data_IF_296419325570
#
_entry.id   IF_296419325570
#
_cell.length_a   1.000
_cell.length_b   1.000
_cell.length_c   1.000
_cell.angle_alpha   90.00
_cell.angle_beta   90.00
_cell.angle_gamma   90.00
#
_symmetry.space_group_name_H-M   'P 1'
#
loop_
_entity.id
_entity.type
_entity.pdbx_description
1 polymer ?
#
# COMPACT_ATOMS: atom_id res chain seq x y z
N UNK A 1 12.08 -21.41 47.35
CA UNK A 1 12.11 -22.10 45.74
C UNK A 1 13.66 -21.95 45.24
N UNK A 2 14.84 -23.06 44.80
CA UNK A 2 16.06 -22.86 44.04
C UNK A 2 15.21 -21.94 42.79
N UNK A 3 15.79 -20.73 42.89
CA UNK A 3 15.81 -20.37 41.40
C UNK A 3 17.20 -20.98 40.44
N UNK A 4 16.77 -21.35 39.64
CA UNK A 4 17.91 -22.29 38.68
C UNK A 4 17.88 -21.20 37.75
N UNK A 5 18.87 -21.14 36.84
CA UNK A 5 19.18 -20.35 35.48
C UNK A 5 18.42 -20.41 34.11
N UNK A 6 17.96 -22.04 34.14
CA UNK A 6 16.72 -22.40 33.03
C UNK A 6 15.78 -21.24 33.38
N UNK A 7 14.92 -20.60 34.31
CA UNK A 7 13.89 -20.03 34.40
C UNK A 7 14.24 -18.66 34.08
N UNK A 8 15.12 -18.36 34.23
CA UNK A 8 15.50 -16.99 33.64
C UNK A 8 15.44 -16.46 31.92
N UNK A 9 14.67 -17.73 31.42
CA UNK A 9 14.93 -18.25 30.07
C UNK A 9 13.07 -17.32 30.04
N UNK A 10 12.19 -17.29 30.55
CA UNK A 10 11.13 -16.74 30.53
C UNK A 10 11.34 -15.10 31.11
N UNK A 11 11.29 -14.66 30.33
CA UNK A 11 11.16 -12.59 30.36
C UNK A 11 10.39 -12.30 31.48
N UNK A 12 10.08 -12.82 32.61
CA UNK A 12 9.22 -12.58 33.51
C UNK A 12 9.03 -10.76 34.03
N UNK A 13 9.90 -10.34 34.21
CA UNK A 13 10.14 -8.44 33.92
C UNK A 13 9.21 -7.73 32.61
N UNK A 14 9.04 -8.79 31.64
CA UNK A 14 8.12 -8.13 30.69
C UNK A 14 6.80 -8.15 31.08
N UNK A 15 6.78 -9.57 31.33
CA UNK A 15 5.60 -9.80 32.39
C UNK A 15 4.69 -8.85 33.68
N UNK A 16 5.42 -8.78 34.20
CA UNK A 16 5.79 -8.26 34.98
C UNK A 16 5.56 -6.39 35.33
N UNK A 17 6.38 -5.77 34.49
CA UNK A 17 6.18 -4.63 33.56
C UNK A 17 5.25 -4.22 33.42
N UNK A 18 4.29 -5.20 32.41
CA UNK A 18 2.85 -4.89 32.09
C UNK A 18 1.69 -5.11 32.85
N UNK A 19 1.82 -6.14 33.96
CA UNK A 19 1.23 -6.24 35.00
C UNK A 19 0.91 -5.09 36.23
N UNK A 20 2.50 -4.50 36.28
CA UNK A 20 2.80 -2.71 37.08
C UNK A 20 1.55 -1.93 36.34
N UNK A 21 2.04 -1.50 35.12
CA UNK A 21 1.59 -0.98 34.02
C UNK A 21 0.13 -1.07 33.97
N UNK A 22 -1.08 -2.38 33.46
CA UNK A 22 -2.17 -2.52 33.55
C UNK A 22 -2.73 -2.41 35.18
N UNK A 23 -2.12 -3.01 36.35
CA UNK A 23 -2.76 -2.80 37.82
C UNK A 23 -2.85 -1.04 38.47
N UNK A 24 -1.59 -0.23 38.24
CA UNK A 24 -1.36 1.09 38.12
C UNK A 24 -2.59 1.83 37.60
N UNK A 25 -2.94 1.11 36.12
CA UNK A 25 -4.56 2.24 36.01
C UNK A 25 -5.38 1.80 35.92
N UNK A 26 -5.70 0.63 37.32
CA UNK A 26 -7.11 0.11 37.78
C UNK A 26 -7.67 1.31 38.76
N UNK A 27 -8.88 1.97 38.29
CA UNK A 27 -9.33 2.77 39.24
C UNK A 27 -9.69 1.80 40.33
N UNK A 28 -9.40 1.75 41.69
CA UNK A 28 -9.94 1.66 43.03
C UNK A 28 -11.68 1.04 42.76
N UNK A 29 -12.24 -0.18 42.79
CA UNK A 29 -13.08 -0.35 42.81
C UNK A 29 -14.13 -0.07 43.58
N UNK A 30 -14.77 1.09 43.70
CA UNK A 30 -16.03 0.71 45.00
C UNK A 30 -16.54 -0.42 45.43
N UNK A 31 -16.52 -1.16 46.79
CA UNK A 31 -16.74 -1.95 47.33
C UNK A 31 -17.82 -1.87 48.23
N UNK A 32 -18.19 -1.01 48.79
CA UNK A 32 -19.54 -0.48 49.57
C UNK A 32 -19.13 -0.81 51.11
N UNK A 33 -17.62 -1.09 51.46
CA UNK A 33 -17.07 -1.12 52.52
C UNK A 33 -17.77 -0.33 53.28
N UNK A 34 -17.19 1.26 52.99
CA UNK A 34 -18.09 2.90 53.76
C UNK A 34 -19.03 2.84 54.36
N UNK A 35 -19.52 2.23 53.84
CA UNK A 35 -21.50 2.53 53.69
C UNK A 35 -21.46 1.38 54.98
N UNK A 36 -20.96 -0.02 54.84
CA UNK A 36 -21.36 -1.16 55.78
C UNK A 36 -20.53 -1.02 56.83
N UNK A 37 -19.47 -0.07 57.16
CA UNK A 37 -18.83 0.26 58.65
C UNK A 37 -19.79 1.72 58.94
N UNK A 38 -20.06 2.67 58.23
CA UNK A 38 -20.84 3.07 58.92
C UNK A 38 -22.50 2.73 59.50
N UNK A 39 -22.83 2.11 59.02
CA UNK A 39 -23.89 1.33 59.67
C UNK A 39 -23.50 0.24 61.02
N UNK A 40 -22.33 -0.32 60.53
CA UNK A 40 -22.22 -0.76 62.32
C UNK A 40 -20.91 0.74 63.39
N UNK A 41 -21.02 1.85 63.09
CA UNK A 41 -20.81 2.70 64.11
C UNK A 41 -19.18 3.14 64.07
N UNK A 42 -18.54 2.04 62.96
CA UNK A 42 -17.27 2.38 62.86
C UNK A 42 -17.13 3.91 61.98
N UNK A 43 -15.96 4.70 62.78
CA UNK A 43 -15.84 6.00 61.81
C UNK A 43 -14.78 5.41 60.73
N UNK A 44 -15.30 6.30 59.72
CA UNK A 44 -14.40 5.63 58.64
C UNK A 44 -13.64 7.59 58.35
N UNK A 45 -12.79 7.35 58.05
CA UNK A 45 -11.81 8.71 58.20
C UNK A 45 -11.03 8.40 56.85
N UNK A 46 -11.09 9.33 55.94
CA UNK A 46 -10.49 9.63 54.82
C UNK A 46 -8.71 9.80 54.98
N UNK A 47 -8.37 9.14 54.54
CA UNK A 47 -6.82 9.24 54.11
C UNK A 47 -5.78 10.54 53.86
N UNK A 48 -6.53 11.06 52.90
CA UNK A 48 -6.34 11.68 51.95
C UNK A 48 -5.90 13.40 53.42
N UNK A 49 -7.67 13.27 54.47
CA UNK A 49 -7.60 14.45 55.28
C UNK A 49 -6.24 14.25 56.31
N UNK A 50 -5.30 13.30 56.18
CA UNK A 50 -4.03 12.95 57.15
C UNK A 50 -2.81 13.36 56.45
N UNK A 51 -2.98 13.24 54.75
CA UNK A 51 -2.10 13.89 53.73
C UNK A 51 -1.45 15.23 54.27
N UNK A 52 -0.37 15.62 54.65
CA UNK A 52 -0.17 17.03 55.04
C UNK A 52 -0.20 18.59 54.04
N UNK A 53 -0.51 17.51 53.00
CA UNK A 53 0.12 18.47 51.62
C UNK A 53 -0.67 18.03 50.80
N UNK A 54 -1.89 18.80 51.10
CA UNK A 54 -2.93 19.12 49.28
C UNK A 54 -1.81 19.28 48.11
N UNK A 55 -2.10 18.34 47.30
CA UNK A 55 -0.99 18.46 46.16
C UNK A 55 -1.53 19.50 44.93
N UNK A 56 -0.13 20.94 44.87
CA UNK A 56 -1.04 21.52 44.45
C UNK A 56 -1.72 21.65 42.98
N UNK A 57 -3.34 22.12 43.04
CA UNK A 57 -3.37 22.01 41.88
C UNK A 57 -2.98 22.96 40.71
N UNK A 58 -1.86 22.09 40.02
CA UNK A 58 -0.90 23.30 39.27
C UNK A 58 -2.42 22.89 37.99
N UNK A 59 -2.61 24.30 37.68
CA UNK A 59 -3.55 24.55 35.91
C UNK A 59 -2.58 23.92 35.17
N UNK A 60 -3.03 23.18 34.55
CA UNK A 60 -2.46 22.12 32.84
C UNK A 60 -2.77 24.05 31.95
N UNK A 61 -1.54 24.30 32.22
CA UNK A 61 -1.05 25.21 30.87
C UNK A 61 -1.20 25.02 29.77
N UNK A 62 -1.99 25.42 28.99
CA UNK A 62 -2.35 25.12 27.93
C UNK A 62 -1.07 25.47 26.68
N UNK A 63 0.16 25.25 26.91
CA UNK A 63 1.45 25.60 26.15
C UNK A 63 0.82 25.29 24.71
N UNK A 64 0.90 25.99 24.12
CA UNK A 64 0.19 26.55 22.43
C UNK A 64 2.01 26.58 21.76
N UNK A 65 2.31 25.30 21.77
CA UNK A 65 3.75 24.92 20.70
C UNK A 65 3.59 25.49 19.53
N UNK A 66 4.84 25.63 19.10
CA UNK A 66 5.40 26.16 17.72
C UNK A 66 4.42 25.63 16.55
N UNK A 67 4.24 24.42 16.96
CA UNK A 67 3.31 23.24 15.91
C UNK A 67 1.89 23.46 16.43
N UNK A 68 1.26 23.77 15.29
CA UNK A 68 -0.51 23.24 16.25
C UNK A 68 -0.25 21.73 16.37
N UNK A 69 -1.21 21.03 17.31
CA UNK A 69 -1.38 19.92 17.44
C UNK A 69 -2.63 19.53 17.03
N UNK A 70 -2.48 18.22 16.32
CA UNK A 70 -3.92 17.53 15.70
C UNK A 70 -5.16 17.88 16.45
N UNK A 71 -5.67 18.15 15.58
CA UNK A 71 -7.30 18.14 16.22
C UNK A 71 -7.81 17.01 16.66
N UNK A 72 -8.45 17.00 17.80
CA UNK A 72 -8.64 15.24 18.48
C UNK A 72 -9.90 14.58 17.46
N UNK A 73 -9.92 13.27 17.72
CA UNK A 73 -10.26 12.46 16.84
C UNK A 73 -11.76 11.98 17.49
N UNK A 74 -12.29 13.42 17.67
CA UNK A 74 -14.03 13.35 18.40
C UNK A 74 -14.81 14.02 16.97
N UNK A 75 -16.31 13.85 18.13
CA UNK A 75 -17.85 14.01 16.62
C UNK A 75 -17.14 15.59 16.37
N UNK A 76 -16.63 16.76 17.16
CA UNK A 76 -16.44 17.75 16.80
C UNK A 76 -15.37 18.06 15.71
N UNK A 77 -14.61 17.22 15.03
CA UNK A 77 -13.86 16.97 13.56
C UNK A 77 -14.35 17.67 12.88
N UNK A 78 -13.89 17.95 11.70
CA UNK A 78 -14.54 18.67 10.90
C UNK A 78 -14.81 17.68 9.70
N UNK A 79 -13.61 16.34 9.59
CA UNK A 79 -13.93 15.42 8.78
C UNK A 79 -15.05 14.40 9.30
N UNK A 80 -15.44 14.22 10.87
CA UNK A 80 -16.22 13.69 11.46
C UNK A 80 -17.79 13.02 10.17
N UNK A 81 -17.84 12.17 10.55
CA UNK A 81 -19.51 11.73 9.88
C UNK A 81 -19.85 10.69 10.23
N UNK A 82 -21.10 10.60 10.25
CA UNK A 82 -22.31 9.67 11.25
C UNK A 82 -22.17 8.64 10.13
N UNK A 83 -21.93 8.72 8.87
CA UNK A 83 -22.28 7.37 7.81
C UNK A 83 -20.25 6.64 8.21
N UNK A 84 -20.41 5.70 8.14
CA UNK A 84 -18.96 4.58 7.89
C UNK A 84 -18.89 4.78 6.35
N UNK A 85 -17.28 4.99 6.36
CA UNK A 85 -16.67 4.69 5.26
C UNK A 85 -15.56 3.76 4.97
N UNK A 86 -15.66 2.60 4.20
CA UNK A 86 -15.02 1.43 3.94
C UNK A 86 -13.64 1.51 3.55
N UNK A 87 -12.56 1.96 4.06
CA UNK A 87 -11.31 2.53 3.95
C UNK A 87 -10.41 1.13 3.25
N UNK A 88 -10.02 0.61 2.14
CA UNK A 88 -8.40 0.44 1.67
C UNK A 88 -7.07 1.19 1.88
N UNK A 89 -6.62 1.31 2.64
CA UNK A 89 -5.25 1.83 2.92
C UNK A 89 -4.08 1.32 2.01
N UNK A 90 -2.94 1.87 1.32
CA UNK A 90 -1.81 1.29 0.82
C UNK A 90 -0.65 -0.07 1.50
N UNK A 91 -1.50 0.36 3.15
CA UNK A 91 -0.14 -0.68 3.93
C UNK A 91 -1.40 -2.22 3.91
N UNK A 92 -2.45 -2.21 3.51
CA UNK A 92 -3.56 -3.15 3.67
C UNK A 92 -3.85 -4.10 2.28
N UNK A 93 -4.27 -5.12 2.76
CA UNK A 93 -4.62 -6.39 1.35
C UNK A 93 -5.76 -6.67 1.28
N UNK A 94 -6.15 -7.11 0.09
CA UNK A 94 -7.64 -7.93 0.60
C UNK A 94 -7.04 -9.25 0.95
N UNK A 95 -8.86 -9.90 1.10
CA UNK A 95 -8.03 -11.24 2.03
C UNK A 95 -7.86 -12.02 0.32
N UNK A 96 -9.00 -12.11 -0.49
CA UNK A 96 -9.02 -13.25 -2.09
C UNK A 96 -8.13 -12.36 -2.45
N UNK A 97 -7.32 -11.76 -2.84
CA UNK A 97 -6.73 -10.71 -3.36
C UNK A 97 -7.49 -10.50 -5.02
N UNK A 98 -7.14 -10.83 -6.03
CA UNK A 98 -7.34 -10.05 -7.08
C UNK A 98 -9.23 -10.56 -7.48
N UNK A 99 -9.69 -11.60 -7.19
CA UNK A 99 -11.13 -11.92 -7.11
C UNK A 99 -12.10 -11.06 -6.74
N UNK A 100 -11.31 -10.43 -5.04
CA UNK A 100 -12.00 -9.57 -4.53
C UNK A 100 -11.95 -8.25 -5.17
N UNK A 101 -10.97 -7.54 -5.72
CA UNK A 101 -10.64 -6.71 -6.70
C UNK A 101 -11.27 -6.47 -7.75
N UNK A 102 -11.90 -7.43 -8.39
CA UNK A 102 -12.92 -7.72 -9.39
C UNK A 102 -13.91 -7.35 -9.00
N UNK A 103 -14.51 -7.88 -7.99
CA UNK A 103 -15.58 -7.40 -7.33
C UNK A 103 -15.72 -6.30 -7.18
N UNK A 104 -14.90 -5.68 -6.48
CA UNK A 104 -14.85 -4.23 -5.62
C UNK A 104 -14.93 -3.10 -7.02
N UNK A 105 -14.00 -3.95 -8.36
CA UNK A 105 -13.89 -2.81 -9.25
C UNK A 105 -14.82 -2.71 -10.76
N UNK A 106 -15.54 -4.33 -10.56
CA UNK A 106 -16.25 -4.34 -11.76
C UNK A 106 -15.40 -4.94 -12.95
N UNK A 107 -14.73 -5.49 -12.69
CA UNK A 107 -13.41 -5.66 -13.91
C UNK A 107 -13.45 -7.11 -14.27
N UNK A 108 -13.86 -7.53 -15.50
CA UNK A 108 -12.86 -8.47 -15.85
C UNK A 108 -11.38 -8.48 -16.83
N UNK A 109 -10.86 -9.75 -16.21
CA UNK A 109 -9.41 -9.80 -16.26
C UNK A 109 -9.15 -10.36 -17.60
N UNK A 110 -8.08 -10.18 -18.22
CA UNK A 110 -7.49 -10.85 -19.44
C UNK A 110 -5.66 -11.54 -19.02
N UNK A 111 -5.97 -12.56 -18.74
CA UNK A 111 -4.71 -13.04 -18.07
C UNK A 111 -3.39 -13.09 -18.98
N UNK A 112 -2.18 -13.32 -18.57
CA UNK A 112 -1.14 -12.99 -19.61
C UNK A 112 -1.16 -12.55 -20.65
N UNK A 113 -2.06 -12.10 -21.37
CA UNK A 113 -2.15 -10.84 -22.63
C UNK A 113 -1.87 -9.45 -22.19
N UNK A 114 -1.06 -8.44 -22.71
CA UNK A 114 -1.09 -7.14 -22.52
C UNK A 114 -1.37 -6.49 -23.72
N UNK A 115 -1.45 -5.37 -24.37
CA UNK A 115 -2.40 -5.00 -25.26
C UNK A 115 -1.01 -4.99 -26.86
N UNK A 116 -1.32 -5.36 -28.11
CA UNK A 116 -0.45 -5.80 -28.98
C UNK A 116 0.88 -4.72 -29.26
N UNK A 117 0.41 -3.35 -29.03
CA UNK A 117 1.49 -2.76 -29.60
C UNK A 117 2.55 -2.66 -28.29
N UNK A 118 2.25 -3.05 -27.01
CA UNK A 118 3.29 -3.35 -25.63
C UNK A 118 3.77 -4.53 -26.04
N UNK A 119 3.70 -5.51 -26.27
CA UNK A 119 4.31 -6.89 -26.94
C UNK A 119 4.96 -6.57 -28.22
N UNK A 120 4.62 -5.97 -29.00
CA UNK A 120 5.32 -5.43 -30.25
C UNK A 120 6.45 -4.55 -29.59
N UNK A 121 6.29 -4.13 -28.87
CA UNK A 121 7.61 -3.05 -28.03
C UNK A 121 8.57 -3.43 -27.48
N UNK A 122 7.71 -4.57 -26.38
CA UNK A 122 8.69 -5.15 -25.45
C UNK A 122 9.80 -6.40 -25.97
N UNK A 123 8.95 -7.15 -27.62
CA UNK A 123 10.28 -7.73 -28.18
C UNK A 123 10.95 -7.03 -28.93
N UNK A 124 10.94 -5.66 -28.76
CA UNK A 124 12.49 -5.22 -29.79
C UNK A 124 13.59 -5.28 -28.71
N UNK A 125 15.03 -5.92 -29.25
CA UNK A 125 16.32 -6.11 -28.70
C UNK A 125 16.89 -4.52 -27.64
N UNK A 126 17.07 -4.33 -26.61
CA UNK A 126 17.33 -3.26 -26.27
C UNK A 126 18.91 -3.03 -26.80
N UNK A 127 19.80 -2.37 -26.74
CA UNK A 127 21.17 -2.46 -27.10
C UNK A 127 22.12 -3.14 -25.48
N UNK A 128 22.94 -3.63 -25.81
CA UNK A 128 24.02 -4.53 -24.69
C UNK A 128 24.26 -3.15 -23.82
N UNK A 129 24.98 -2.30 -23.74
CA UNK A 129 25.09 -0.73 -23.22
C UNK A 129 23.73 -0.36 -22.32
N UNK A 130 22.75 -0.68 -22.64
CA UNK A 130 21.66 -0.44 -21.81
C UNK A 130 21.29 -1.59 -20.72
N UNK A 131 21.48 -3.43 -21.17
CA UNK A 131 21.43 -4.29 -19.96
C UNK A 131 23.11 -4.45 -19.05
N UNK A 132 24.13 -3.27 -19.62
CA UNK A 132 25.10 -3.55 -18.88
C UNK A 132 24.68 -2.25 -17.71
N UNK A 133 23.86 -1.21 -17.74
CA UNK A 133 23.47 -0.18 -17.07
C UNK A 133 22.24 -0.89 -16.37
N UNK A 134 21.45 -1.70 -16.73
CA UNK A 134 20.92 -2.17 -15.83
C UNK A 134 21.14 -3.54 -14.95
N UNK A 135 22.03 -3.93 -15.00
CA UNK A 135 22.71 -5.18 -13.97
C UNK A 135 23.49 -4.61 -13.07
N UNK A 136 23.98 -3.15 -13.65
CA UNK A 136 24.78 -2.44 -12.37
C UNK A 136 23.69 -1.57 -11.89
N UNK A 137 22.51 -1.29 -12.18
CA UNK A 137 21.41 -0.83 -11.07
C UNK A 137 20.81 -1.73 -10.32
N UNK A 138 21.14 -2.69 -10.73
CA UNK A 138 20.23 -4.29 -9.61
C UNK A 138 21.57 -4.16 -9.15
N UNK A 139 22.74 -4.41 -9.22
CA UNK A 139 24.12 -4.47 -8.31
C UNK A 139 24.06 -3.35 -6.80
N UNK A 140 23.54 -2.21 -7.36
CA UNK A 140 23.42 -0.63 -6.93
C UNK A 140 22.62 -0.49 -5.82
N UNK A 141 21.70 -1.23 -6.10
CA UNK A 141 20.43 -1.49 -5.47
C UNK A 141 20.05 -2.22 -4.24
N UNK A 142 21.30 -3.38 -4.64
CA UNK A 142 21.43 -4.72 -3.69
C UNK A 142 22.40 -4.54 -2.67
N UNK A 143 23.30 -4.45 -3.16
CA UNK A 143 24.94 -4.78 -2.43
C UNK A 143 26.11 -3.13 -2.93
N UNK A 144 25.72 -2.81 -3.27
CA UNK A 144 26.58 -1.20 -3.33
C UNK A 144 26.22 0.03 -2.68
N UNK A 145 25.24 -0.37 -2.25
CA UNK A 145 24.59 1.15 -1.35
C UNK A 145 24.86 0.67 -0.04
N UNK A 146 25.45 1.64 0.90
CA UNK A 146 26.37 1.84 2.03
C UNK A 146 24.87 1.93 3.44
N UNK A 147 23.78 2.13 3.56
CA UNK A 147 22.50 2.17 3.91
C UNK A 147 22.96 0.78 5.24
N UNK A 148 22.97 0.68 6.32
CA UNK A 148 23.67 -0.39 7.62
C UNK A 148 22.09 0.62 8.75
N UNK A 149 20.68 -0.40 8.30
CA UNK A 149 19.73 -0.22 9.07
C UNK A 149 19.66 -1.50 9.49
N UNK A 150 19.33 -1.78 10.69
CA UNK A 150 18.66 -3.49 11.33
C UNK A 150 17.39 -3.61 10.58
N UNK A 151 17.38 -4.71 9.54
CA UNK A 151 16.38 -5.37 8.71
C UNK A 151 15.60 -6.24 9.47
N UNK A 152 14.31 -6.16 9.44
CA UNK A 152 13.42 -7.40 10.28
C UNK A 152 14.04 -8.17 10.76
N UNK A 153 13.27 -8.80 11.75
CA UNK A 153 13.45 -10.52 12.15
C UNK A 153 13.32 -11.26 11.53
N UNK A 154 14.36 -12.13 10.71
CA UNK A 154 14.22 -13.38 10.21
C UNK A 154 13.41 -14.89 10.55
N UNK A 155 12.43 -14.52 10.49
CA UNK A 155 11.43 -16.16 10.65
C UNK A 155 11.36 -17.01 10.19
N UNK A 156 11.95 -18.47 10.48
CA UNK A 156 11.52 -19.59 9.77
C UNK A 156 10.38 -20.31 10.08
N UNK A 157 9.88 -21.02 9.15
CA UNK A 157 8.46 -21.59 9.39
C UNK A 157 8.60 -22.58 10.25
N UNK A 158 9.91 -23.75 10.00
CA UNK A 158 10.72 -25.18 10.47
C UNK A 158 10.97 -24.51 11.90
N UNK A 159 11.46 -22.99 12.51
CA UNK A 159 11.99 -23.21 14.13
C UNK A 159 11.21 -21.68 14.30
N UNK A 160 9.99 -21.77 14.62
CA UNK A 160 10.03 -19.86 14.92
C UNK A 160 10.25 -19.52 16.30
N UNK A 161 10.27 -20.62 17.12
CA UNK A 161 10.80 -19.65 18.36
C UNK A 161 12.77 -19.52 18.03
N UNK A 162 12.93 -20.09 16.88
CA UNK A 162 14.82 -19.42 17.00
C UNK A 162 14.95 -18.18 16.82
N UNK A 163 15.68 -17.33 17.98
CA UNK A 163 15.74 -15.70 17.51
C UNK A 163 17.12 -16.04 16.59
N UNK A 164 16.89 -15.57 15.26
CA UNK A 164 18.18 -15.36 14.69
C UNK A 164 18.70 -14.01 14.75
N UNK A 165 20.03 -13.70 14.91
CA UNK A 165 20.96 -11.75 14.61
C UNK A 165 19.94 -11.50 13.98
N UNK A 166 19.67 -10.36 14.24
CA UNK A 166 19.49 -8.95 13.12
C UNK A 166 20.26 -8.27 12.23
N UNK A 167 20.29 -8.43 10.47
CA UNK A 167 21.09 -8.23 9.81
C UNK A 167 21.47 -6.97 9.59
N UNK A 168 22.38 -6.62 9.66
CA UNK A 168 22.21 -4.64 9.20
C UNK A 168 22.55 -4.70 7.67
N UNK A 169 21.59 -4.10 7.11
CA UNK A 169 21.76 -3.78 5.78
C UNK A 169 20.57 -2.46 4.79
N UNK A 170 20.07 -2.61 3.82
CA UNK A 170 19.72 -2.15 3.13
C UNK A 170 18.26 -2.14 2.95
N UNK A 171 17.26 -1.56 2.86
CA UNK A 171 15.90 -1.48 3.58
C UNK A 171 15.30 -1.81 2.62
N UNK A 172 13.87 -2.55 2.54
CA UNK A 172 13.32 -3.39 1.09
C UNK A 172 13.16 -1.88 0.29
N UNK A 173 12.14 -1.29 1.34
CA UNK A 173 11.71 0.20 0.69
C UNK A 173 12.53 0.95 -0.11
N UNK A 174 14.33 1.16 0.22
CA UNK A 174 15.20 1.82 -0.13
C UNK A 174 15.65 0.75 -1.18
N UNK A 175 15.59 -0.03 -1.08
CA UNK A 175 16.35 -1.14 -2.30
C UNK A 175 15.54 -0.94 -3.78
N UNK A 176 14.24 -0.93 -3.20
CA UNK A 176 13.27 -0.61 -4.62
C UNK A 176 13.26 1.02 -5.00
N UNK A 177 13.21 1.72 -3.95
CA UNK A 177 13.64 3.32 -4.82
C UNK A 177 14.86 3.38 -5.32
N UNK A 178 16.17 2.76 -4.96
CA UNK A 178 16.98 3.03 -5.78
C UNK A 178 16.74 1.91 -7.01
N UNK A 179 16.23 0.66 -7.27
CA UNK A 179 16.25 -0.12 -8.29
C UNK A 179 15.39 0.74 -9.34
N UNK A 180 13.99 0.93 -8.71
CA UNK A 180 13.17 1.63 -10.08
C UNK A 180 13.38 2.86 -10.64
N UNK A 181 14.16 3.98 -10.14
CA UNK A 181 14.39 5.46 -9.90
C UNK A 181 15.82 4.86 -11.29
N UNK A 182 16.74 4.21 -10.70
CA UNK A 182 17.71 4.07 -12.06
C UNK A 182 17.04 3.26 -13.11
N UNK A 183 16.02 2.22 -13.02
CA UNK A 183 15.51 1.41 -14.23
C UNK A 183 14.65 2.85 -15.20
N UNK A 184 13.89 3.81 -14.49
CA UNK A 184 13.30 5.03 -15.07
C UNK A 184 14.48 6.00 -15.65
N UNK A 185 15.51 6.10 -14.81
CA UNK A 185 16.46 7.19 -15.72
C UNK A 185 17.51 6.04 -17.19
N UNK A 186 17.02 4.97 -17.15
CA UNK A 186 18.06 4.26 -18.32
C UNK A 186 17.27 4.00 -19.05
N UNK A 187 15.32 4.50 -18.62
CA UNK A 187 14.40 4.04 -20.01
C UNK A 187 14.51 5.51 -20.71
N UNK A 188 14.42 6.81 -19.63
CA UNK A 188 14.69 7.65 -19.95
C UNK A 188 15.72 8.42 -20.65
N UNK A 189 17.04 7.66 -20.51
CA UNK A 189 17.99 7.86 -21.55
C UNK A 189 18.05 6.98 -22.86
N UNK A 190 17.73 5.90 -22.93
CA UNK A 190 17.54 4.75 -24.07
C UNK A 190 16.46 5.46 -25.16
N UNK A 191 15.48 6.58 -24.99
CA UNK A 191 14.34 6.75 -25.79
C UNK A 191 14.37 7.87 -26.20
N UNK A 192 13.93 8.19 -27.20
CA UNK A 192 14.09 9.79 -28.27
C UNK A 192 13.60 10.56 -27.07
N UNK A 193 14.33 11.89 -27.41
CA UNK A 193 13.70 13.06 -26.89
C UNK A 193 12.13 13.67 -27.06
N UNK A 194 11.80 13.23 -27.80
CA UNK A 194 10.60 13.93 -28.25
C UNK A 194 9.17 13.01 -27.28
N UNK A 195 9.63 12.26 -26.91
CA UNK A 195 8.59 10.93 -25.66
C UNK A 195 9.51 11.25 -24.44
N UNK A 196 10.68 11.43 -24.04
CA UNK A 196 10.68 11.96 -22.72
C UNK A 196 10.47 13.23 -22.03
N UNK A 197 10.38 14.19 -23.44
CA UNK A 197 10.25 16.24 -23.23
C UNK A 197 8.55 16.09 -22.72
N UNK A 198 7.56 14.84 -23.73
CA UNK A 198 6.12 15.24 -22.84
C UNK A 198 5.79 14.11 -21.41
N UNK A 199 6.53 13.67 -21.06
CA UNK A 199 6.44 12.72 -19.39
C UNK A 199 7.21 13.49 -18.75
N UNK A 200 6.63 13.42 -17.49
CA UNK A 200 7.17 13.99 -16.61
C UNK A 200 7.19 12.75 -15.14
N UNK A 201 7.73 12.70 -14.40
CA UNK A 201 7.67 11.85 -12.99
C UNK A 201 7.84 12.56 -11.70
N UNK A 202 6.71 11.93 -11.33
CA UNK A 202 6.15 12.65 -9.69
C UNK A 202 6.33 11.31 -8.45
N UNK A 203 6.85 11.42 -7.98
CA UNK A 203 7.51 10.51 -6.84
C UNK A 203 6.21 10.44 -5.44
N UNK A 204 6.15 9.00 -4.71
CA UNK A 204 5.71 9.42 -3.59
C UNK A 204 4.55 10.00 -3.72
N UNK A 205 3.16 9.98 -4.23
CA UNK A 205 2.05 10.16 -4.26
C UNK A 205 0.76 9.98 -3.88
N UNK A 206 -0.12 10.28 -2.60
CA UNK A 206 -0.67 10.19 -2.60
C UNK A 206 -2.22 10.30 -3.55
N UNK A 207 -3.48 9.63 -4.09
CA UNK A 207 -4.28 9.15 -4.78
C UNK A 207 -5.54 8.79 -4.25
N UNK A 208 -6.85 9.22 -4.22
CA UNK A 208 -8.01 8.86 -3.34
C UNK A 208 -8.87 8.79 -3.85
N UNK A 209 -10.12 7.72 -4.27
CA UNK A 209 -10.80 7.61 -4.64
C UNK A 209 -11.98 7.35 -3.98
N UNK A 210 -13.34 7.95 -3.98
CA UNK A 210 -14.40 7.63 -3.10
C UNK A 210 -15.19 7.28 -4.36
N UNK A 211 -16.21 5.67 -4.09
CA UNK A 211 -17.41 5.74 -4.74
C UNK A 211 -18.10 5.05 -3.77
N UNK A 212 -19.50 4.64 -3.88
CA UNK A 212 -20.50 3.69 -3.37
C UNK A 212 -20.33 2.52 -4.43
N UNK A 213 -20.85 1.48 -3.17
CA UNK A 213 -20.89 0.24 -3.91
C UNK A 213 -22.23 -0.58 -3.32
N UNK A 214 -23.12 -0.85 -3.68
CA UNK A 214 -24.57 -1.64 -3.38
C UNK A 214 -25.13 -1.12 -1.52
N UNK A 215 -24.86 0.09 -1.75
CA UNK A 215 -25.34 1.19 -0.51
C UNK A 215 -24.12 1.32 0.53
N UNK A 216 -22.67 0.84 0.56
CA UNK A 216 -21.57 1.16 0.83
C UNK A 216 -20.76 2.07 0.90
N UNK A 217 -20.62 2.80 1.12
CA UNK A 217 -19.26 3.80 1.15
C UNK A 217 -18.02 3.20 1.12
N UNK A 218 -17.38 3.18 -0.41
CA UNK A 218 -16.00 2.73 0.01
C UNK A 218 -14.94 3.70 -0.40
N UNK A 219 -13.52 4.22 0.29
CA UNK A 219 -12.85 4.72 -0.51
C UNK A 219 -11.42 3.81 -0.42
N UNK A 220 -11.05 4.11 -2.24
CA UNK A 220 -9.07 3.73 -1.66
C UNK A 220 -8.31 4.86 -1.43
N UNK A 221 -7.45 4.44 -0.50
CA UNK A 221 -6.43 5.91 0.03
C UNK A 221 -5.27 5.01 -0.60
N UNK A 222 -4.70 5.00 -1.66
CA UNK A 222 -3.06 4.45 -2.17
C UNK A 222 -2.50 5.73 -2.53
N UNK A 223 -0.72 5.28 -2.82
CA UNK A 223 0.32 5.88 -2.84
C UNK A 223 0.87 5.59 -4.18
N UNK A 224 1.17 6.13 -4.91
CA UNK A 224 1.84 5.82 -6.17
C UNK A 224 3.18 6.29 -5.93
N UNK A 225 4.29 5.65 -5.79
CA UNK A 225 5.35 5.50 -5.24
C UNK A 225 6.21 6.34 -6.58
N UNK A 226 5.48 6.08 -8.13
CA UNK A 226 6.38 6.80 -9.09
C UNK A 226 4.94 6.72 -9.75
N UNK A 227 4.91 8.20 -10.17
CA UNK A 227 3.41 8.49 -11.01
C UNK A 227 4.21 9.16 -12.66
N UNK A 228 4.18 8.72 -13.79
CA UNK A 228 4.53 9.05 -14.82
C UNK A 228 3.47 9.86 -15.32
N UNK A 229 3.26 11.30 -15.82
CA UNK A 229 2.01 12.00 -16.37
C UNK A 229 2.76 12.59 -17.28
N UNK A 230 1.97 12.68 -18.51
CA UNK A 230 1.71 13.35 -19.98
C UNK A 230 0.94 14.71 -20.15
N UNK A 231 1.35 15.51 -21.79
CA UNK A 231 0.63 15.97 -21.78
C UNK A 231 -0.78 15.54 -22.52
N UNK A 232 -0.77 13.82 -23.04
CA UNK A 232 -2.35 13.43 -23.59
C UNK A 232 -2.47 12.65 -23.48
N UNK A 233 -3.99 12.06 -23.08
CA UNK A 233 -4.48 11.04 -22.51
C UNK A 233 -3.56 9.69 -23.11
N UNK A 234 -3.23 8.90 -22.35
CA UNK A 234 -2.75 7.43 -22.97
C UNK A 234 -4.21 6.72 -23.72
N UNK A 235 -3.98 6.30 -24.87
CA UNK A 235 -4.57 5.64 -25.78
C UNK A 235 -3.89 4.10 -25.91
N UNK A 236 -4.77 3.02 -26.00
CA UNK A 236 -4.16 2.04 -26.36
C UNK A 236 -5.29 1.59 -27.42
N UNK A 237 -4.84 1.10 -28.41
CA UNK A 237 -5.71 0.23 -29.55
C UNK A 237 -5.84 -1.26 -28.84
N UNK A 238 -7.15 -1.72 -28.29
CA UNK A 238 -6.99 -3.01 -27.87
C UNK A 238 -8.24 -3.55 -28.99
N UNK A 239 -7.90 -4.71 -29.81
CA UNK A 239 -8.23 -5.84 -30.83
C UNK A 239 -8.86 -6.19 -29.88
N UNK A 240 -10.77 -6.06 -29.28
CA UNK A 240 -11.10 -7.34 -28.23
C UNK A 240 -11.48 -8.68 -28.61
N UNK A 241 -10.55 -9.11 -30.26
CA UNK A 241 -11.52 -10.43 -30.90
C UNK A 241 -11.20 -11.69 -30.38
N UNK A 242 -9.93 -11.89 -29.35
CA UNK A 242 -9.17 -12.94 -29.33
C UNK A 242 -8.84 -13.21 -28.15
N UNK A 243 -9.55 -12.52 -27.19
CA UNK A 243 -8.88 -12.49 -26.03
C UNK A 243 -9.61 -12.79 -25.05
N UNK A 244 -9.47 -14.22 -23.94
CA UNK A 244 -10.02 -14.76 -23.30
C UNK A 244 -10.38 -13.86 -22.33
N UNK A 245 -11.23 -13.90 -21.76
CA UNK A 245 -11.52 -12.76 -20.40
C UNK A 245 -12.18 -13.88 -19.25
N UNK A 246 -11.69 -14.01 -17.79
CA UNK A 246 -12.02 -13.95 -16.26
C UNK A 246 -13.18 -13.31 -16.33
N UNK A 247 -14.56 -13.64 -15.96
CA UNK A 247 -15.47 -13.29 -15.78
C UNK A 247 -15.14 -12.89 -14.17
N UNK A 248 -16.18 -11.52 -13.69
CA UNK A 248 -16.15 -11.70 -11.93
C UNK A 248 -16.94 -12.65 -11.70
N UNK A 249 -15.66 -13.06 -10.41
CA UNK A 249 -16.26 -13.90 -9.62
C UNK A 249 -17.42 -14.01 -8.63
N UNK A 250 -17.81 -15.33 -7.93
CA UNK A 250 -18.57 -14.98 -6.86
C UNK A 250 -17.49 -15.61 -5.68
N UNK A 251 -17.73 -14.62 -4.76
CA UNK A 251 -17.40 -14.46 -3.45
C UNK A 251 -17.90 -15.09 -2.59
N UNK A 252 -19.43 -15.89 -2.25
CA UNK A 252 -20.34 -16.37 -1.59
C UNK A 252 -19.37 -17.33 -0.94
N UNK A 253 -18.76 -17.96 0.38
CA UNK A 253 -19.79 -16.93 1.33
C UNK A 253 -19.00 -15.70 1.98
N UNK A 254 -17.98 -15.34 1.30
CA UNK A 254 -17.15 -14.27 1.45
C UNK A 254 -18.10 -12.42 1.18
N UNK A 255 -17.61 -11.71 2.47
CA UNK A 255 -18.19 -10.62 1.90
C UNK A 255 -17.30 -9.55 0.73
N UNK A 256 -17.71 -8.85 -0.14
CA UNK A 256 -16.27 -8.25 -0.45
C UNK A 256 -15.64 -7.03 0.09
N UNK A 257 -16.33 -6.79 1.15
CA UNK A 257 -15.86 -5.35 2.05
C UNK A 257 -15.26 -6.01 3.23
N UNK A 258 -14.56 -7.18 3.26
CA UNK A 258 -14.65 -7.95 4.85
C UNK A 258 -13.05 -7.28 5.49
N UNK A 259 -12.51 -6.83 4.61
CA UNK A 259 -11.19 -6.59 4.56
C UNK A 259 -10.87 -4.44 4.53
N UNK A 260 -11.84 -4.04 4.85
CA UNK A 260 -12.04 -2.54 4.53
C UNK A 260 -12.31 -2.03 5.95
N UNK A 261 -11.50 -1.60 6.54
CA UNK A 261 -11.33 -0.78 7.88
C UNK A 261 -12.91 -0.13 7.85
N UNK A 262 -14.10 0.10 8.38
CA UNK A 262 -15.04 1.31 9.21
C UNK A 262 -14.19 2.56 9.65
N UNK A 263 -14.05 3.73 9.32
CA UNK A 263 -13.77 4.92 9.13
C UNK A 263 -15.13 6.45 9.29
N UNK A 264 -14.89 6.85 10.49
CA UNK A 264 -15.65 8.23 10.20
C UNK A 264 -15.20 9.48 10.30
N UNK A 265 -13.59 9.40 10.24
CA UNK A 265 -13.29 10.43 9.49
C UNK A 265 -12.68 9.94 8.67
N UNK A 266 -13.19 11.16 7.41
CA UNK A 266 -13.09 10.76 5.67
C UNK A 266 -13.65 12.27 4.58
N UNK A 267 -13.01 12.10 4.04
CA UNK A 267 -13.02 13.21 2.88
C UNK A 267 -13.94 12.42 1.67
N UNK A 268 -15.50 13.20 1.56
CA UNK A 268 -16.38 12.59 0.31
C UNK A 268 -15.68 12.84 -0.96
N UNK A 269 -14.76 14.31 -0.96
CA UNK A 269 -14.26 13.62 -2.36
C UNK A 269 -13.08 13.35 -2.94
N UNK A 270 -13.38 12.95 -4.18
CA UNK A 270 -11.91 12.00 -4.64
C UNK A 270 -11.02 12.84 -4.63
N UNK A 271 -9.52 12.39 -4.75
CA UNK A 271 -8.23 13.59 -4.87
C UNK A 271 -7.10 12.57 -5.72
N UNK A 272 -7.18 13.43 -7.18
CA UNK A 272 -6.31 13.38 -7.87
C UNK A 272 -5.34 14.04 -7.43
N UNK A 273 -3.50 14.11 -7.67
CA UNK A 273 -2.60 14.65 -6.99
C UNK A 273 -2.40 16.15 -7.88
N UNK A 274 -2.52 15.93 -9.11
CA UNK A 274 -2.42 17.21 -10.21
C UNK A 274 -3.45 18.10 -9.90
N UNK A 275 -3.18 19.50 -9.85
CA UNK A 275 -4.45 20.53 -10.17
C UNK A 275 -4.78 20.22 -11.68
N UNK A 276 -6.37 20.74 -11.53
CA UNK A 276 -7.00 20.22 -13.03
C UNK A 276 -6.29 21.77 -14.00
N UNK A 277 -5.83 22.70 -13.62
CA UNK A 277 -5.63 24.12 -14.50
C UNK A 277 -4.16 23.60 -15.18
N UNK A 278 -3.23 22.83 -14.65
CA UNK A 278 -1.80 22.25 -15.13
C UNK A 278 -2.35 21.16 -16.63
N UNK A 279 -1.47 22.25 -17.73
CA UNK A 279 -1.60 21.58 -18.66
C UNK A 279 -1.07 19.68 -18.88
N UNK A 280 0.20 19.34 -17.69
CA UNK A 280 0.49 17.84 -17.92
C UNK A 280 -0.14 17.75 -16.63
N UNK A 281 -1.39 16.86 -16.80
CA UNK A 281 -2.16 15.90 -15.72
C UNK A 281 -2.43 14.76 -16.56
N UNK A 282 -2.13 14.18 -17.39
CA UNK A 282 -2.41 12.67 -17.91
C UNK A 282 -1.69 11.60 -17.33
N UNK A 283 -2.82 10.83 -16.26
CA UNK A 283 -1.89 9.90 -15.55
C UNK A 283 -1.66 8.85 -17.21
N UNK A 284 0.13 8.43 -16.77
CA UNK A 284 0.23 7.44 -18.48
C UNK A 284 0.28 6.40 -17.79
N UNK A 285 1.73 6.05 -16.76
CA UNK A 285 1.70 5.31 -15.98
C UNK A 285 2.36 5.03 -14.18
N UNK A 286 1.33 4.06 -13.68
CA UNK A 286 1.56 4.62 -11.91
C UNK A 286 2.59 3.15 -11.72
N UNK A 287 3.56 3.41 -10.63
CA UNK A 287 4.37 2.45 -9.92
C UNK A 287 4.07 1.94 -8.93
N UNK A 288 4.19 0.85 -8.25
CA UNK A 288 4.05 0.40 -7.23
C UNK A 288 4.45 -0.16 -6.16
N UNK A 289 5.45 -0.20 -5.41
CA UNK A 289 6.44 -0.85 -4.66
C UNK A 289 5.44 -1.92 -3.68
N UNK A 290 6.21 -3.09 -3.72
CA UNK A 290 5.51 -3.88 -2.41
C UNK A 290 6.79 -4.33 -1.57
N UNK A 291 6.32 -4.25 -0.30
CA UNK A 291 7.45 -4.51 0.68
C UNK A 291 6.50 -5.23 1.82
N UNK A 292 7.51 -6.54 2.34
CA UNK A 292 7.25 -7.06 3.75
C UNK A 292 7.08 -6.73 4.80
N UNK A 293 7.71 -5.19 4.97
CA UNK A 293 8.21 -4.32 5.92
C UNK A 293 6.68 -3.37 6.16
N UNK A 294 5.99 -3.23 5.13
CA UNK A 294 5.05 -1.80 4.78
C UNK A 294 3.84 -2.40 4.79
N UNK A 295 3.89 -3.69 3.90
CA UNK A 295 2.70 -3.91 3.71
C UNK A 295 1.99 -5.61 4.08
N UNK A 296 0.63 -5.36 4.93
CA UNK A 296 0.60 -6.73 5.56
C UNK A 296 -0.51 -7.12 5.95
N UNK A 297 -1.35 -8.29 5.53
CA UNK A 297 -2.33 -8.56 6.16
C UNK A 297 -3.08 -8.39 7.58
N UNK A 298 -3.93 -7.69 7.75
CA UNK A 298 -5.06 -7.22 8.77
C UNK A 298 -4.47 -9.17 9.88
N UNK A 299 -4.80 -9.59 9.21
CA UNK A 299 -4.71 -10.78 10.06
C UNK A 299 -3.26 -11.34 10.45
N UNK A 300 -2.48 -10.41 10.50
CA UNK A 300 -0.69 -11.10 10.59
C UNK A 300 -0.29 -12.30 9.54
N UNK A 301 -1.18 -12.71 8.84
CA UNK A 301 -0.43 -13.83 8.02
C UNK A 301 -0.14 -13.33 6.38
N UNK A 302 1.52 -14.21 6.22
CA UNK A 302 2.00 -13.30 5.02
C UNK A 302 1.42 -13.05 3.85
N UNK A 303 1.56 -12.30 3.22
CA UNK A 303 1.12 -11.68 2.03
C UNK A 303 1.15 -12.61 0.92
N UNK A 304 0.30 -13.19 -0.06
CA UNK A 304 -0.04 -14.16 -0.80
C UNK A 304 0.59 -13.30 -2.16
N UNK A 305 0.65 -13.90 -3.75
CA UNK A 305 0.78 -13.70 -4.47
C UNK A 305 -0.19 -12.69 -5.02
N UNK A 306 -1.38 -13.52 -4.73
CA UNK A 306 -2.86 -12.69 -5.47
C UNK A 306 -3.37 -12.17 -4.70
N UNK A 307 -2.48 -11.29 -3.53
CA UNK A 307 -2.97 -10.36 -2.75
C UNK A 307 -2.25 -9.37 -3.55
N UNK A 308 -1.16 -9.52 -3.82
CA UNK A 308 -0.03 -8.45 -4.56
C UNK A 308 -0.88 -8.56 -5.95
N UNK A 309 -1.49 -8.90 -6.96
CA UNK A 309 -2.16 -8.73 -7.80
C UNK A 309 -3.29 -8.15 -7.74
N UNK A 310 -3.99 -8.08 -6.72
CA UNK A 310 -5.31 -7.63 -6.40
C UNK A 310 -4.86 -5.93 -5.98
N UNK A 311 -3.81 -5.69 -4.87
CA UNK A 311 -3.65 -4.61 -5.18
C UNK A 311 -2.97 -3.66 -6.30
N UNK A 312 -2.56 -4.42 -7.34
CA UNK A 312 -2.07 -3.93 -8.40
C UNK A 312 -3.22 -3.34 -9.06
N UNK A 313 -4.27 -4.07 -9.04
CA UNK A 313 -5.85 -3.94 -10.20
C UNK A 313 -6.34 -2.22 -9.00
N UNK A 314 -6.47 -2.59 -7.54
CA UNK A 314 -7.10 -1.40 -7.18
C UNK A 314 -6.39 -0.37 -7.33
N UNK A 315 -4.77 -0.35 -7.27
CA UNK A 315 -4.17 0.83 -7.18
C UNK A 315 -4.40 1.31 -8.56
N UNK A 316 -4.48 0.44 -9.82
CA UNK A 316 -4.85 1.47 -10.58
C UNK A 316 -6.56 1.93 -11.06
N UNK A 317 -6.86 1.31 -9.98
CA UNK A 317 -8.32 1.60 -10.47
C UNK A 317 -8.49 3.05 -9.41
N UNK A 318 -8.01 2.95 -8.62
CA UNK A 318 -7.76 4.22 -7.59
C UNK A 318 -6.76 5.66 -8.69
N UNK A 319 -5.83 5.23 -9.06
CA UNK A 319 -5.90 6.74 -9.95
C UNK A 319 -6.50 6.78 -11.22
N UNK A 320 -6.68 5.80 -11.39
CA UNK A 320 -7.97 5.73 -12.71
C UNK A 320 -9.21 6.92 -12.81
N UNK A 321 -9.69 6.22 -11.05
CA UNK A 321 -10.85 6.99 -10.99
C UNK A 321 -11.00 8.34 -10.63
N UNK A 322 -10.02 8.89 -9.80
CA UNK A 322 -9.69 10.06 -9.39
C UNK A 322 -9.73 10.43 -10.34
N UNK A 323 -8.45 10.30 -11.04
CA UNK A 323 -8.28 11.42 -12.65
C UNK A 323 -9.53 11.85 -13.42
N UNK A 324 -10.66 10.50 -13.75
CA UNK A 324 -11.81 10.38 -14.37
C UNK A 324 -12.75 11.50 -13.54
N UNK A 325 -13.18 11.43 -11.82
CA UNK A 325 -14.08 12.25 -11.34
C UNK A 325 -13.27 13.91 -11.67
N UNK A 326 -11.73 13.85 -11.93
CA UNK A 326 -11.78 15.31 -12.00
C UNK A 326 -11.53 15.40 -12.89
N UNK A 327 -11.70 14.73 -14.34
CA UNK A 327 -11.79 15.58 -15.35
C UNK A 327 -13.49 15.56 -15.79
N UNK A 328 -14.35 14.65 -15.45
CA UNK A 328 -15.98 14.44 -15.76
C UNK A 328 -16.92 15.39 -14.49
N UNK A 329 -16.28 14.82 -13.28
CA UNK A 329 -17.06 15.23 -12.37
C UNK A 329 -17.41 14.39 -11.60
N UNK A 330 -17.65 14.27 -9.93
CA UNK A 330 -17.50 13.45 -8.79
C UNK A 330 -18.77 12.26 -9.01
N UNK A 331 -19.99 12.69 -9.74
CA UNK A 331 -21.09 12.01 -9.88
C UNK A 331 -21.09 10.96 -10.71
N UNK A 332 -19.84 11.08 -12.00
CA UNK A 332 -20.04 10.66 -13.15
C UNK A 332 -20.31 8.85 -12.85
N UNK A 333 -20.74 7.90 -13.78
CA UNK A 333 -21.07 6.53 -13.78
C UNK A 333 -20.38 6.05 -14.96
N UNK A 334 -21.02 6.12 -16.08
CA UNK A 334 -20.54 5.66 -17.31
C UNK A 334 -19.50 6.74 -17.85
N UNK A 335 -18.33 6.87 -18.63
CA UNK A 335 -17.29 7.15 -19.15
C UNK A 335 -17.87 7.56 -20.42
N UNK A 336 -17.90 8.83 -20.51
CA UNK A 336 -18.09 8.83 -22.16
C UNK A 336 -16.75 8.44 -22.90
N UNK A 337 -15.67 9.01 -22.89
CA UNK A 337 -14.10 7.94 -23.13
C UNK A 337 -13.84 6.89 -22.15
N UNK A 338 -13.25 5.53 -22.66
CA UNK A 338 -12.49 5.08 -21.67
C UNK A 338 -11.24 5.50 -21.23
N UNK A 339 -10.68 5.73 -19.93
CA UNK A 339 -9.43 6.25 -19.46
C UNK A 339 -8.73 4.33 -19.34
N UNK A 340 -7.23 4.83 -20.11
CA UNK A 340 -6.47 4.01 -20.22
C UNK A 340 -5.21 3.71 -19.10
N UNK A 341 -4.66 3.23 -18.12
CA UNK A 341 -3.65 3.76 -17.31
C UNK A 341 -2.96 2.47 -17.29
N UNK A 342 -1.60 2.39 -17.69
CA UNK A 342 -0.82 1.17 -17.07
C UNK A 342 -0.18 1.45 -15.81
N UNK A 343 -0.01 0.41 -15.48
CA UNK A 343 0.57 -0.26 -13.91
C UNK A 343 1.98 -1.12 -13.81
N UNK A 344 2.42 -0.62 -13.11
CA UNK A 344 3.89 -1.29 -12.85
C UNK A 344 4.16 -1.45 -11.69
N UNK A 345 3.68 -2.98 -11.06
CA UNK A 345 4.27 -3.49 -9.64
C UNK A 345 5.20 -4.18 -8.85
N UNK A 346 5.74 -4.02 -8.12
CA UNK A 346 7.76 -4.50 -7.95
C UNK A 346 7.91 -4.43 -6.78
N UNK A 347 8.50 -5.65 -5.98
CA UNK A 347 9.18 -5.71 -4.89
C UNK A 347 10.46 -5.88 -4.87
N UNK A 348 11.12 -5.08 -6.04
CA UNK A 348 12.45 -5.25 -6.59
C UNK A 348 13.20 -6.29 -7.40
N UNK A 349 12.17 -7.40 -7.52
CA UNK A 349 12.92 -8.58 -8.00
C UNK A 349 11.86 -9.26 -9.24
N UNK A 350 10.33 -9.19 -8.88
CA UNK A 350 9.49 -9.61 -9.56
C UNK A 350 8.98 -8.77 -10.30
N UNK A 351 8.27 -8.70 -11.01
CA UNK A 351 7.71 -7.95 -11.91
C UNK A 351 6.06 -8.17 -12.22
N UNK A 352 4.98 -6.94 -12.11
CA UNK A 352 3.71 -7.31 -12.43
C UNK A 352 3.64 -6.53 -13.14
N UNK A 353 2.97 -6.48 -14.72
CA UNK A 353 2.25 -5.27 -15.77
C UNK A 353 1.17 -5.75 -16.08
N UNK A 354 0.61 -4.77 -15.36
CA UNK A 354 -1.17 -4.00 -16.28
C UNK A 354 -1.28 -3.15 -16.62
N UNK A 355 -2.54 -3.20 -17.68
CA UNK A 355 -3.38 -2.34 -18.20
C UNK A 355 -4.75 -2.02 -17.54
N UNK A 356 -4.99 -0.85 -16.99
CA UNK A 356 -6.37 -0.94 -17.17
C UNK A 356 -6.79 -0.17 -17.77
N UNK A 357 -8.38 -0.60 -18.21
CA UNK A 357 -9.72 0.37 -19.02
C UNK A 357 -10.19 0.50 -18.38
N UNK A 358 -10.74 1.60 -18.22
CA UNK A 358 -11.64 1.94 -17.08
C UNK A 358 -12.83 2.25 -18.30
N UNK A 359 -13.83 1.93 -18.24
CA UNK A 359 -14.92 2.25 -19.16
C UNK A 359 -16.14 2.74 -17.91
N UNK A 360 -16.26 1.81 -16.65
CA UNK A 360 -17.53 2.47 -15.94
C UNK A 360 -16.65 2.66 -14.56
N UNK A 361 -17.69 3.62 -13.75
CA UNK A 361 -17.82 4.14 -12.24
C UNK A 361 -18.67 3.23 -11.57
N UNK A 362 -19.80 2.89 -12.21
CA UNK A 362 -20.96 2.31 -12.18
C UNK A 362 -20.26 0.94 -11.54
N UNK A 363 -19.88 0.54 -10.19
CA UNK A 363 -19.73 -0.62 -9.74
C UNK A 363 -20.57 -2.09 -8.97
N UNK A 364 -21.80 -1.40 -8.95
CA UNK A 364 -22.78 -1.81 -8.83
C UNK A 364 -23.33 -3.15 -9.90
N UNK A 365 -23.44 -4.83 -8.65
CA UNK A 365 -23.48 -5.97 -9.34
C UNK A 365 -22.60 -6.03 -10.17
N UNK A 366 -23.38 -7.25 -11.26
CA UNK A 366 -22.15 -8.02 -12.18
C UNK A 366 -22.83 -7.54 -13.61
N UNK A 367 -23.81 -6.90 -13.97
CA UNK A 367 -24.10 -7.00 -15.26
C UNK A 367 -24.28 -4.99 -16.14
N UNK A 368 -24.09 -5.26 -17.22
CA UNK A 368 -23.27 -3.79 -17.81
C UNK A 368 -22.12 -4.11 -18.24
N UNK A 369 -21.86 -2.58 -18.70
CA UNK A 369 -20.55 -2.22 -19.06
C UNK A 369 -19.36 -2.94 -17.39
N UNK A 370 -18.82 -3.04 -17.82
CA UNK A 370 -17.25 -3.51 -17.08
C UNK A 370 -16.18 -2.95 -17.68
N UNK A 371 -15.15 -3.08 -16.27
CA UNK A 371 -14.04 -2.36 -16.93
C UNK A 371 -12.96 -3.70 -16.75
N UNK A 372 -12.09 -3.69 -17.96
CA UNK A 372 -11.25 -4.28 -18.69
C UNK A 372 -9.75 -4.57 -17.84
N UNK A 373 -9.02 -5.64 -17.06
CA UNK A 373 -7.68 -5.36 -16.87
C UNK A 373 -6.95 -6.51 -17.73
N UNK A 374 -6.09 -5.95 -18.46
CA UNK A 374 -4.47 -6.96 -19.33
C UNK A 374 -3.74 -6.85 -17.99
N UNK A 375 -3.12 -8.27 -18.05
CA UNK A 375 -2.05 -8.66 -17.15
C UNK A 375 -0.92 -8.88 -17.48
N UNK A 376 0.26 -9.15 -17.25
CA UNK A 376 0.89 -10.04 -17.54
C UNK A 376 1.93 -9.91 -16.07
N UNK A 377 1.95 -11.43 -15.43
CA UNK A 377 2.51 -11.68 -14.18
C UNK A 377 3.95 -12.29 -13.60
N UNK A 378 4.33 -12.03 -12.56
CA UNK A 378 5.47 -12.79 -11.88
C UNK A 378 6.43 -12.86 -12.75
N UNK A 379 7.08 -11.80 -13.17
CA UNK A 379 7.99 -11.96 -14.23
C UNK A 379 9.11 -11.22 -13.45
N UNK A 380 9.98 -12.66 -13.65
CA UNK A 380 11.53 -11.66 -12.87
C UNK A 380 12.68 -11.15 -13.17
N UNK A 381 13.29 -10.10 -12.68
CA UNK A 381 14.11 -9.14 -13.05
C UNK A 381 15.71 -10.33 -13.40
N UNK A 382 16.09 -10.75 -12.02
CA UNK A 382 16.83 -11.85 -11.58
C UNK A 382 16.66 -12.80 -10.79
N UNK A 383 17.59 -13.57 -10.35
CA UNK A 383 17.35 -14.85 -9.39
C UNK A 383 17.78 -14.60 -8.09
N UNK A 384 19.28 -13.43 -7.91
CA UNK A 384 20.08 -13.72 -7.22
C UNK A 384 21.12 -12.77 -7.01
N UNK A 385 20.67 -11.73 -6.09
CA UNK A 385 21.88 -10.72 -6.26
C UNK A 385 22.73 -10.48 -4.54
N UNK A 386 24.10 -11.00 -4.34
CA UNK A 386 23.97 -10.53 -3.22
C UNK A 386 25.77 -11.12 -3.23
N UNK A 387 26.43 -11.34 -1.64
CA UNK A 387 27.93 -11.13 -1.94
C UNK A 387 28.24 -12.43 -1.74
N UNK A 388 28.72 -13.06 -2.72
CA UNK A 388 29.37 -14.65 -3.01
C UNK A 388 30.79 -14.78 -2.57
N UNK A 389 31.20 -14.78 -1.28
CA UNK A 389 32.53 -15.28 -0.98
C UNK A 389 33.44 -13.86 -0.98
N UNK A 390 32.88 -12.67 -0.63
CA UNK A 390 33.09 -11.43 -0.71
C UNK A 390 33.02 -10.90 -2.13
N UNK A 391 32.54 -11.50 -3.17
CA UNK A 391 32.44 -10.71 -4.48
C UNK A 391 30.88 -10.71 -4.77
N UNK A 392 30.70 -9.34 -5.29
CA UNK A 392 29.12 -8.92 -5.73
C UNK A 392 29.07 -9.68 -7.07
N UNK A 393 27.33 -11.01 -7.31
CA UNK A 393 27.33 -11.61 -7.37
C UNK A 393 25.89 -11.59 -8.20
N UNK A 394 25.54 -11.14 -9.51
CA UNK A 394 24.37 -11.26 -10.05
C UNK A 394 23.95 -12.53 -11.04
N UNK A 395 22.81 -13.26 -10.75
CA UNK A 395 22.38 -14.65 -11.05
C UNK A 395 21.02 -14.37 -11.91
N UNK A 396 21.50 -15.04 -12.88
CA UNK A 396 20.37 -15.24 -14.07
C UNK A 396 19.18 -13.58 -14.66
N UNK A 397 20.07 -13.16 -14.96
CA UNK A 397 19.03 -11.45 -15.17
C UNK A 397 18.56 -11.28 -16.54
N UNK A 398 16.99 -11.07 -16.38
CA UNK A 398 16.17 -11.80 -17.32
C UNK A 398 16.12 -10.25 -18.35
N UNK A 399 16.80 -9.94 -19.95
CA UNK A 399 15.81 -8.65 -20.25
C UNK A 399 15.20 -8.33 -20.64
N UNK A 400 13.42 -9.40 -20.45
CA UNK A 400 12.41 -9.07 -21.10
C UNK A 400 11.49 -8.00 -20.17
N UNK A 401 11.84 -8.13 -18.41
CA UNK A 401 11.59 -6.85 -18.43
C UNK A 401 11.98 -5.91 -17.94
N UNK A 402 13.33 -5.59 -18.62
CA UNK A 402 13.23 -3.94 -19.00
C UNK A 402 12.75 -3.69 -20.30
N UNK A 403 12.37 -4.80 -21.47
CA UNK A 403 11.64 -4.57 -22.54
C UNK A 403 10.29 -4.13 -22.34
N UNK A 404 9.74 -5.26 -21.35
CA UNK A 404 8.34 -4.65 -21.01
C UNK A 404 8.24 -2.65 -20.18
N UNK A 405 9.23 -2.60 -19.39
CA UNK A 405 8.83 -1.46 -18.57
C UNK A 405 9.53 -0.26 -19.78
N UNK A 406 10.48 -0.41 -20.54
CA UNK A 406 10.82 0.36 -21.90
C UNK A 406 9.13 0.77 -22.97
N UNK A 407 8.74 -0.26 -22.73
CA UNK A 407 7.45 -0.40 -23.58
C UNK A 407 6.33 0.44 -23.11
N UNK A 408 6.00 -0.24 -22.25
CA UNK A 408 5.32 0.58 -21.30
C UNK A 408 5.06 2.42 -21.35
N UNK A 409 6.98 2.20 -21.28
CA UNK A 409 7.29 4.46 -21.23
C UNK A 409 6.74 4.82 -22.82
N UNK A 410 6.83 3.58 -23.73
CA UNK A 410 7.11 4.44 -24.77
C UNK A 410 5.51 4.25 -25.82
N UNK A 411 4.29 3.93 -24.92
CA UNK A 411 3.31 3.86 -25.51
C UNK A 411 2.82 4.86 -25.48
#
# INVERSE_FOLDING_TARGET
>A
MKLSQVLFRQHIDFMFKRHWLVQGKRVPIDSGIEEYLKEKGIPVEDALEFVKEKPEVRERINIIGLYKQPLPLNESHPEYKEKPCLTLKNTNVLLEGISQAQVLTKTIIAEDKLPQRIEELADLPAPKAVHKGVKQAILSANVFDCEQKKLPKIKVSDRPAYNFPRVLGITDSRRNQILTNKLLQLVEKSNDIEVTQNKYVVDDINCQSVFDKEGELIQFQDVSNILIISNKPLKHELNESDIPFIEIPDLYPVKHTVTLEPEHFYSENSKYPIRPNISVKHPHTTWLHFNTTEVSNIFETPVTPSQILGRSLTHAFTVASSYAKQLYGEDVKDLPEPIHINCIQTDGQRFHFGVLELKTLNVDGTEGKKNIWYCKNDIKLYDSCRYLSAMPVLENYNPKVYGYINAFYNC
#
